data_IF_903701312653
#
_entry.id   IF_903701312653
#
_cell.length_a   1.000
_cell.length_b   1.000
_cell.length_c   1.000
_cell.angle_alpha   90.00
_cell.angle_beta   90.00
_cell.angle_gamma   90.00
#
_symmetry.space_group_name_H-M   'P 1'
#
loop_
_entity.id
_entity.type
_entity.pdbx_description
1 polymer ?
#
# COMPACT_ATOMS: atom_id res chain seq x y z
N UNK A 1 -21.93 12.60 -16.82
CA UNK A 1 -20.53 11.75 -16.59
C UNK A 1 -19.57 12.57 -15.01
N UNK A 2 -19.89 13.97 -15.60
CA UNK A 2 -18.83 14.82 -14.13
C UNK A 2 -19.26 14.38 -13.01
N UNK A 3 -20.07 13.77 -12.33
CA UNK A 3 -20.23 12.92 -10.88
C UNK A 3 -18.72 12.02 -10.51
N UNK A 4 -18.85 11.17 -11.51
CA UNK A 4 -17.37 10.48 -11.43
C UNK A 4 -16.04 11.25 -11.14
N UNK A 5 -15.70 12.27 -12.47
CA UNK A 5 -15.26 13.11 -11.79
C UNK A 5 -15.10 13.43 -10.26
N UNK A 6 -15.91 14.60 -9.90
CA UNK A 6 -16.13 14.97 -8.51
C UNK A 6 -16.04 13.58 -7.74
N UNK A 7 -16.80 12.32 -7.96
CA UNK A 7 -16.67 11.39 -6.46
C UNK A 7 -14.48 10.82 -6.53
N UNK A 8 -14.21 10.69 -7.34
CA UNK A 8 -12.86 10.01 -7.92
C UNK A 8 -11.98 11.41 -7.13
N UNK A 9 -11.90 12.86 -7.54
CA UNK A 9 -11.37 13.56 -6.73
C UNK A 9 -11.33 14.02 -5.07
N UNK A 10 -12.73 13.71 -4.92
CA UNK A 10 -13.51 13.47 -3.61
C UNK A 10 -12.32 12.48 -3.07
N UNK A 11 -12.44 11.22 -3.09
CA UNK A 11 -11.02 10.11 -3.13
C UNK A 11 -9.81 10.61 -2.40
N UNK A 12 -9.17 11.44 -3.70
CA UNK A 12 -8.08 11.93 -4.16
C UNK A 12 -7.87 12.78 -2.35
N UNK A 13 -8.45 13.70 -2.31
CA UNK A 13 -8.56 14.99 -1.46
C UNK A 13 -8.36 14.00 -0.04
N UNK A 14 -9.51 13.08 0.32
CA UNK A 14 -9.68 12.01 1.20
C UNK A 14 -8.04 11.74 1.31
N UNK A 15 -8.16 11.24 0.55
CA UNK A 15 -6.58 10.50 0.56
C UNK A 15 -5.36 11.21 1.05
N UNK A 16 -5.10 12.50 0.73
CA UNK A 16 -3.89 13.03 0.96
C UNK A 16 -4.12 13.75 2.39
N UNK A 17 -5.56 13.89 2.60
CA UNK A 17 -6.20 14.45 4.14
C UNK A 17 -5.68 13.09 5.26
N UNK A 18 -5.67 11.81 4.81
CA UNK A 18 -5.33 10.73 5.74
C UNK A 18 -3.83 10.86 5.78
N UNK A 19 -2.93 11.19 4.69
CA UNK A 19 -2.24 11.12 4.71
C UNK A 19 -1.17 12.01 5.62
N UNK A 20 -1.58 13.02 5.45
CA UNK A 20 -1.50 14.50 6.76
C UNK A 20 -1.70 14.38 7.90
N UNK A 21 -2.57 13.35 8.16
CA UNK A 21 -3.26 12.58 9.36
C UNK A 21 -2.27 12.18 10.01
N UNK A 22 -1.72 10.87 9.21
CA UNK A 22 -0.48 9.81 9.32
C UNK A 22 0.63 10.45 9.56
N UNK A 23 0.71 11.78 9.64
CA UNK A 23 2.25 12.56 9.79
C UNK A 23 2.12 13.35 11.02
N UNK A 24 0.70 14.17 11.34
CA UNK A 24 0.47 14.85 12.50
C UNK A 24 -0.02 14.36 13.68
N UNK A 25 -1.06 13.57 13.41
CA UNK A 25 -1.72 12.44 14.59
C UNK A 25 -0.02 12.05 15.28
N UNK A 26 -0.18 11.52 17.08
CA UNK A 26 0.77 11.37 17.58
C UNK A 26 0.36 10.07 16.93
N UNK A 27 1.62 8.86 16.76
CA UNK A 27 1.25 7.29 16.43
C UNK A 27 0.67 6.46 17.19
N UNK A 28 0.87 6.68 18.60
CA UNK A 28 -0.29 6.02 19.47
C UNK A 28 -1.55 5.88 19.39
N UNK A 29 -2.22 7.12 18.69
CA UNK A 29 -3.32 7.75 18.51
C UNK A 29 -3.76 6.79 17.14
N UNK A 30 -2.97 7.56 16.09
CA UNK A 30 -3.45 7.28 14.80
C UNK A 30 -3.51 5.57 14.61
N UNK A 31 -2.37 4.74 15.11
CA UNK A 31 -2.19 3.17 14.75
C UNK A 31 -2.99 2.79 15.34
N UNK A 32 -4.19 3.37 16.45
CA UNK A 32 -5.41 2.63 16.69
C UNK A 32 -6.03 2.56 15.71
N UNK A 33 -6.24 3.56 14.53
CA UNK A 33 -6.98 3.73 13.95
C UNK A 33 -6.57 3.05 12.50
N UNK A 34 -5.68 3.68 12.35
CA UNK A 34 -4.92 3.06 11.05
C UNK A 34 -3.66 2.06 11.33
N UNK A 35 -3.70 0.49 11.33
CA UNK A 35 -2.46 -0.17 11.59
C UNK A 35 -1.44 0.26 10.38
N UNK A 36 -0.56 -0.22 10.87
CA UNK A 36 0.86 0.32 9.84
C UNK A 36 1.06 1.57 9.51
N UNK A 37 0.94 2.76 10.06
CA UNK A 37 0.57 3.64 9.36
C UNK A 37 1.54 4.49 9.18
N UNK A 38 2.70 3.87 9.60
CA UNK A 38 4.20 4.45 9.41
C UNK A 38 4.58 3.93 7.90
N UNK A 39 3.94 3.24 7.13
CA UNK A 39 3.99 2.86 5.87
C UNK A 39 3.70 3.86 4.90
N UNK A 40 3.07 4.75 4.96
CA UNK A 40 2.49 6.31 5.03
C UNK A 40 3.99 7.44 4.96
N UNK A 41 4.71 7.04 5.90
CA UNK A 41 6.26 7.64 6.09
C UNK A 41 7.14 7.43 5.53
N UNK A 42 7.44 8.66 4.37
CA UNK A 42 8.36 8.65 3.42
C UNK A 42 9.53 7.75 3.71
N UNK A 43 10.08 7.95 5.25
CA UNK A 43 10.71 7.39 5.90
C UNK A 43 10.87 5.86 5.96
N UNK A 44 9.71 5.20 6.56
CA UNK A 44 9.36 3.59 6.11
C UNK A 44 8.67 3.13 4.78
N UNK A 45 7.98 4.29 4.26
CA UNK A 45 7.64 3.76 2.53
C UNK A 45 9.18 3.69 1.95
N UNK A 46 10.20 3.88 2.08
CA UNK A 46 11.11 3.83 1.09
C UNK A 46 11.97 2.26 1.25
N UNK A 47 11.47 1.80 2.67
CA UNK A 47 12.60 0.84 3.49
C UNK A 47 11.00 -0.11 2.67
N UNK A 48 11.97 -0.64 1.67
CA UNK A 48 11.16 -2.12 1.34
C UNK A 48 10.86 -3.00 1.77
N UNK A 49 11.88 -3.78 2.28
CA UNK A 49 11.72 -4.40 3.65
C UNK A 49 10.67 -4.73 4.77
N UNK A 50 10.40 -3.69 5.26
CA UNK A 50 9.55 -3.28 6.41
C UNK A 50 8.05 -3.29 4.97
N UNK A 51 7.75 -2.49 4.43
CA UNK A 51 7.35 -2.84 3.39
C UNK A 51 6.38 -4.19 2.98
N UNK A 52 7.39 -5.02 2.16
CA UNK A 52 7.23 -6.40 1.92
C UNK A 52 6.87 -7.56 3.29
N UNK A 53 7.21 -7.03 4.22
CA UNK A 53 7.42 -8.00 5.46
C UNK A 53 5.98 -7.80 6.03
N UNK A 54 5.49 -6.21 6.16
CA UNK A 54 4.12 -5.87 6.42
C UNK A 54 3.09 -6.46 5.60
N UNK A 55 3.35 -6.29 4.08
CA UNK A 55 2.82 -7.08 3.41
C UNK A 55 2.08 -8.23 3.24
N UNK A 56 3.18 -9.42 3.16
CA UNK A 56 3.02 -10.66 3.67
C UNK A 56 2.48 -10.73 5.14
N UNK A 57 2.61 -9.98 6.58
CA UNK A 57 2.07 -10.22 7.20
C UNK A 57 0.31 -10.06 7.05
N UNK A 58 -0.14 -9.23 6.23
CA UNK A 58 -1.59 -8.69 6.43
C UNK A 58 -2.32 -9.31 4.85
N UNK A 59 -1.66 -10.08 4.06
CA UNK A 59 -2.68 -10.67 2.76
C UNK A 59 -2.15 -11.95 3.04
N UNK A 60 -2.49 -12.95 3.90
CA UNK A 60 -2.64 -14.30 3.89
C UNK A 60 -3.48 -15.36 3.04
N UNK A 61 -5.00 -14.80 2.99
CA UNK A 61 -5.48 -15.01 2.19
C UNK A 61 -5.02 -15.08 0.38
N UNK A 62 -5.71 -16.08 0.00
CA UNK A 62 -5.27 -16.48 -1.67
C UNK A 62 -6.13 -15.11 -2.23
N UNK A 63 -7.73 -14.70 -1.93
CA UNK A 63 -8.14 -14.04 -2.76
C UNK A 63 -7.86 -12.85 -2.07
N UNK A 64 -7.64 -12.31 -0.67
CA UNK A 64 -7.09 -11.07 -0.24
C UNK A 64 -5.83 -11.28 -1.60
N UNK A 65 -4.87 -11.66 -1.76
CA UNK A 65 -3.46 -12.16 -2.62
C UNK A 65 -4.06 -11.61 -4.11
N UNK A 66 -5.07 -12.22 -4.32
CA UNK A 66 -5.37 -11.93 -6.34
C UNK A 66 -5.55 -10.80 -6.54
N UNK A 67 -7.02 -10.19 -5.45
CA UNK A 67 -7.01 -8.56 -5.73
C UNK A 67 -6.08 -7.93 -5.51
N UNK A 68 -4.99 -7.65 -4.84
CA UNK A 68 -3.96 -7.42 -4.91
C UNK A 68 -3.47 -7.45 -6.26
N UNK A 69 -3.33 -7.98 -7.37
CA UNK A 69 -2.35 -7.73 -8.11
C UNK A 69 -3.14 -6.63 -9.21
N UNK A 70 -4.39 -6.57 -8.76
CA UNK A 70 -4.41 -5.16 -9.33
C UNK A 70 -3.61 -3.69 -9.16
N UNK A 71 -2.91 -3.79 -8.48
CA UNK A 71 -1.81 -2.79 -7.51
C UNK A 71 -0.83 -2.58 -9.15
N UNK A 72 -0.69 -3.63 -9.56
CA UNK A 72 0.51 -3.60 -10.95
C UNK A 72 -0.41 -2.79 -11.80
N UNK A 73 -1.83 -2.95 -12.28
CA UNK A 73 -2.84 -2.22 -13.20
C UNK A 73 -2.58 -0.45 -12.63
N UNK A 74 -3.10 -0.71 -11.42
CA UNK A 74 -3.31 0.80 -11.07
C UNK A 74 -2.12 1.60 -10.90
N UNK A 75 -1.34 0.81 -10.13
CA UNK A 75 0.29 2.28 -11.14
C UNK A 75 0.50 2.57 -12.31
N UNK A 76 0.34 2.04 -13.51
CA UNK A 76 0.48 2.46 -14.77
C UNK A 76 -1.57 3.45 -14.78
N UNK A 77 -2.59 3.26 -14.11
CA UNK A 77 -3.63 3.91 -14.45
C UNK A 77 -3.53 5.00 -13.82
N UNK A 78 -3.04 5.52 -12.74
CA UNK A 78 -2.77 6.50 -11.76
C UNK A 78 -2.05 7.14 -13.03
N UNK A 79 -0.87 6.81 -13.44
CA UNK A 79 0.25 7.38 -14.19
C UNK A 79 -0.74 8.02 -15.48
N UNK A 80 -1.56 7.53 -16.27
CA UNK A 80 -2.37 7.58 -16.99
C UNK A 80 -3.26 9.19 -16.78
N UNK A 81 -4.10 8.60 -15.60
CA UNK A 81 -5.07 10.07 -15.21
C UNK A 81 -4.07 11.09 -14.79
N UNK A 82 -3.48 10.87 -13.91
CA UNK A 82 -2.50 12.45 -13.78
C UNK A 82 -1.98 12.98 -15.37
N UNK A 83 -1.38 12.17 -16.14
CA UNK A 83 -0.62 12.71 -17.18
C UNK A 83 -2.13 13.14 -18.25
N UNK A 84 -3.02 13.18 -18.30
CA UNK A 84 -3.88 13.34 -18.98
C UNK A 84 -4.82 14.84 -18.16
N UNK A 85 -4.22 15.19 -17.02
CA UNK A 85 -4.72 16.80 -16.71
C UNK A 85 -3.28 17.43 -16.99
N UNK A 86 -2.59 17.37 -16.81
CA UNK A 86 -0.87 17.97 -17.25
C UNK A 86 0.45 16.66 -17.64
N UNK A 87 0.40 16.65 -18.73
CA UNK A 87 1.42 15.86 -19.36
C UNK A 87 3.12 16.42 -18.73
N UNK A 88 3.18 17.21 -17.56
CA UNK A 88 4.35 17.77 -17.11
C UNK A 88 5.05 16.69 -15.63
N UNK A 89 3.43 16.15 -15.19
CA UNK A 89 3.31 15.17 -14.28
C UNK A 89 4.25 13.90 -14.18
N UNK A 90 4.81 13.81 -15.69
CA UNK A 90 5.60 12.52 -15.80
C UNK A 90 6.85 12.70 -15.80
N UNK A 91 7.36 14.47 -15.83
CA UNK A 91 8.91 14.74 -15.50
C UNK A 91 8.85 14.76 -14.00
N UNK A 92 7.80 14.72 -13.32
CA UNK A 92 7.74 15.08 -11.60
C UNK A 92 7.35 13.63 -11.28
N UNK A 93 6.96 12.80 -11.51
CA UNK A 93 7.14 11.43 -11.72
C UNK A 93 8.72 10.49 -11.92
N UNK A 94 9.11 11.07 -13.09
CA UNK A 94 10.71 10.47 -13.11
C UNK A 94 11.52 11.09 -12.32
N UNK A 95 11.58 11.96 -11.46
CA UNK A 95 12.29 12.97 -10.95
C UNK A 95 12.21 12.46 -9.28
N UNK A 96 11.01 11.84 -8.68
CA UNK A 96 11.03 11.01 -8.10
C UNK A 96 10.65 9.72 -8.05
N UNK A 97 10.98 9.17 -8.72
CA UNK A 97 11.49 7.65 -9.56
C UNK A 97 12.89 7.53 -9.58
N UNK A 98 13.51 8.83 -9.78
CA UNK A 98 15.00 8.78 -9.33
C UNK A 98 15.86 8.99 -8.10
N UNK A 99 14.64 9.61 -7.12
CA UNK A 99 15.01 10.13 -5.95
C UNK A 99 14.75 9.13 -5.20
N UNK A 100 13.67 7.65 -5.43
CA UNK A 100 13.43 6.68 -4.48
C UNK A 100 14.44 5.91 -4.80
N UNK A 101 14.88 5.42 -6.37
CA UNK A 101 15.96 4.44 -6.64
C UNK A 101 17.42 4.73 -5.80
N UNK A 102 17.59 6.08 -5.48
CA UNK A 102 18.64 6.67 -4.56
C UNK A 102 18.60 6.61 -3.23
N UNK A 103 17.21 6.50 -2.54
CA UNK A 103 17.00 6.21 -1.74
C UNK A 103 16.92 4.44 -0.93
N UNK A 104 16.67 3.52 -1.85
CA UNK A 104 16.15 2.58 -1.43
C UNK A 104 17.68 1.67 -1.58
N UNK A 105 18.18 2.31 -2.16
CA UNK A 105 19.85 1.39 -2.24
C UNK A 105 19.97 0.56 -3.11
N UNK A 106 18.75 -0.51 -3.92
CA UNK A 106 18.72 -1.22 -4.50
C UNK A 106 18.76 -0.74 -6.01
N UNK A 107 19.90 -0.09 -6.41
CA UNK A 107 19.51 0.24 -7.74
C UNK A 107 19.84 -0.13 -8.75
N UNK A 108 20.12 -1.37 -9.46
CA UNK A 108 19.61 -2.56 -10.25
C UNK A 108 18.65 -3.22 -10.55
N UNK A 109 18.17 -3.31 -9.25
CA UNK A 109 16.54 -3.58 -9.22
C UNK A 109 16.00 -2.20 -9.29
N UNK A 110 15.36 -1.08 -8.86
CA UNK A 110 15.28 -0.30 -9.10
C UNK A 110 14.64 0.32 -10.34
N UNK A 111 15.76 0.36 -11.36
CA UNK A 111 16.54 1.07 -12.74
C UNK A 111 15.72 0.11 -13.15
N UNK A 112 15.41 -1.18 -13.27
CA UNK A 112 15.25 -2.73 -13.97
C UNK A 112 13.38 -2.06 -13.82
N UNK A 113 12.83 -2.03 -12.88
CA UNK A 113 11.22 -1.94 -11.99
C UNK A 113 10.61 -0.65 -12.88
N UNK A 114 11.84 0.51 -12.79
CA UNK A 114 11.19 1.91 -13.53
C UNK A 114 11.50 1.48 -14.92
N UNK A 115 12.17 1.29 -15.83
CA UNK A 115 11.96 0.89 -16.94
C UNK A 115 10.94 -0.24 -17.39
N UNK A 116 11.08 -0.94 -16.21
CA UNK A 116 9.89 -2.00 -17.09
C UNK A 116 8.40 -0.93 -16.80
N UNK A 117 8.23 -0.04 -15.98
CA UNK A 117 6.99 0.48 -15.98
C UNK A 117 6.90 1.51 -17.13
N UNK A 118 7.89 2.25 -16.81
CA UNK A 118 8.10 3.75 -18.19
C UNK A 118 8.06 3.00 -19.51
N UNK A 119 8.28 1.50 -20.02
CA UNK A 119 8.44 0.92 -21.18
C UNK A 119 6.68 0.50 -21.69
N UNK A 120 6.21 0.23 -20.64
CA UNK A 120 4.86 -0.39 -20.61
C UNK A 120 4.30 1.25 -20.56
N UNK A 121 3.97 2.24 -20.21
CA UNK A 121 3.45 3.33 -19.44
C UNK A 121 3.53 4.04 -21.13
N UNK A 122 4.43 4.37 -21.98
CA UNK A 122 5.13 5.05 -23.18
C UNK A 122 3.75 4.20 -24.28
N UNK A 123 4.51 2.60 -24.37
CA UNK A 123 3.08 1.95 -25.17
C UNK A 123 2.05 1.95 -24.99
N UNK A 124 1.50 2.43 -23.69
CA UNK A 124 0.29 2.51 -23.25
C UNK A 124 -0.60 4.13 -23.60
N UNK A 125 0.77 5.40 -23.29
CA UNK A 125 0.55 6.68 -23.58
C UNK A 125 -0.02 6.97 -25.85
N UNK A 126 0.91 5.57 -26.65
CA UNK A 126 0.70 5.34 -27.90
C UNK A 126 -0.38 5.41 -28.35
N UNK A 127 -1.52 4.56 -27.48
CA UNK A 127 -2.53 3.90 -27.94
C UNK A 127 -3.51 4.42 -27.33
N UNK A 128 -3.59 5.54 -25.47
CA UNK A 128 -4.33 5.93 -24.96
C UNK A 128 -5.11 7.17 -25.21
N UNK A 129 -6.37 7.35 -25.56
CA UNK A 129 -6.94 8.64 -26.13
C UNK A 129 -7.88 8.95 -24.61
N UNK A 130 -8.15 10.51 -24.67
CA UNK A 130 -8.17 10.80 -23.08
C UNK A 130 -10.00 10.78 -23.16
N UNK A 131 -10.42 10.09 -24.04
CA UNK A 131 -12.02 9.47 -23.73
C UNK A 131 -12.25 8.53 -22.83
N UNK A 132 -10.85 7.40 -22.62
CA UNK A 132 -10.96 6.71 -21.95
C UNK A 132 -10.79 7.00 -19.95
N UNK A 133 -10.15 8.42 -19.69
CA UNK A 133 -9.91 8.85 -18.62
C UNK A 133 -10.99 8.37 -17.47
N UNK A 134 -12.11 8.80 -17.68
CA UNK A 134 -13.04 8.64 -16.59
C UNK A 134 -13.71 7.08 -16.64
N UNK A 135 -12.87 6.26 -17.04
CA UNK A 135 -12.96 4.40 -17.27
C UNK A 135 -11.50 4.02 -15.80
N UNK A 136 -10.65 4.95 -16.36
CA UNK A 136 -9.77 4.90 -15.66
C UNK A 136 -10.12 5.72 -14.19
N UNK A 137 -10.51 6.93 -13.65
CA UNK A 137 -11.14 6.97 -12.65
C UNK A 137 -11.55 5.89 -11.34
N UNK A 138 -12.72 5.40 -12.37
CA UNK A 138 -13.86 4.48 -11.94
C UNK A 138 -13.04 2.92 -11.44
N UNK A 139 -12.52 3.31 -12.63
CA UNK A 139 -11.04 1.72 -12.54
C UNK A 139 -10.43 1.47 -10.67
N UNK A 140 -9.38 2.69 -10.59
CA UNK A 140 -8.83 3.26 -9.38
C UNK A 140 -10.16 2.98 -8.01
N UNK A 141 -11.19 3.13 -7.88
CA UNK A 141 -12.37 3.31 -7.24
C UNK A 141 -13.05 2.21 -7.11
N UNK A 142 -13.29 1.12 -8.06
CA UNK A 142 -13.63 -0.22 -7.90
C UNK A 142 -12.41 -1.49 -7.24
N UNK A 143 -11.02 -0.87 -7.86
CA UNK A 143 -9.86 -1.41 -7.53
C UNK A 143 -9.72 -1.29 -5.92
N UNK A 144 -9.77 -0.34 -5.28
CA UNK A 144 -9.91 -0.22 -4.21
C UNK A 144 -10.47 -0.66 -2.90
N UNK A 145 -11.96 -0.51 -3.87
CA UNK A 145 -13.18 -0.93 -2.35
C UNK A 145 -13.12 -2.64 -2.60
N UNK A 146 -12.21 -3.57 -4.42
CA UNK A 146 -12.01 -4.95 -4.33
C UNK A 146 -11.30 -5.15 -3.11
N UNK A 147 -10.08 -4.53 -2.90
CA UNK A 147 -9.23 -4.90 -1.98
C UNK A 147 -9.32 -4.50 -0.32
N UNK A 148 -9.98 -3.95 -0.36
CA UNK A 148 -11.12 -3.07 1.04
C UNK A 148 -12.03 -4.53 1.01
N UNK A 149 -12.67 -5.22 0.23
CA UNK A 149 -13.28 -6.53 0.83
C UNK A 149 -12.33 -7.64 0.82
N UNK A 150 -11.93 -7.80 -0.02
CA UNK A 150 -10.30 -9.12 0.63
C UNK A 150 -9.81 -8.56 2.12
N UNK A 151 -9.74 -7.80 2.28
CA UNK A 151 -9.29 -7.45 3.47
C UNK A 151 -10.20 -7.44 4.68
N UNK A 152 -11.69 -7.33 4.72
CA UNK A 152 -12.13 -8.06 5.63
C UNK A 152 -12.57 -9.50 5.98
N UNK A 153 -11.87 -10.29 5.09
CA UNK A 153 -11.74 -11.67 5.29
C UNK A 153 -10.48 -12.27 6.32
N UNK A 154 -9.44 -10.98 6.42
CA UNK A 154 -8.16 -11.03 6.99
C UNK A 154 -8.38 -10.72 8.73
N UNK A 155 -7.44 -11.56 9.22
CA UNK A 155 -7.25 -10.94 10.84
C UNK A 155 -7.11 -9.64 10.86
N UNK A 156 -7.74 -9.25 12.14
CA UNK A 156 -7.62 -7.45 12.54
C UNK A 156 -5.98 -7.48 12.60
N UNK A 157 -5.67 -6.36 12.21
CA UNK A 157 -4.61 -6.06 12.40
C UNK A 157 -3.77 -5.68 14.01
N UNK A 158 -2.63 -5.88 14.43
CA UNK A 158 -2.41 -5.65 15.77
C UNK A 158 -2.42 -4.26 16.35
N UNK A 159 -2.71 -3.91 17.26
CA UNK A 159 -2.97 -3.01 18.16
C UNK A 159 -4.13 -2.07 17.79
N UNK A 160 -4.96 -2.74 17.58
CA UNK A 160 -6.22 -2.15 16.80
C UNK A 160 -6.99 -2.44 18.14
N UNK A 161 -7.29 -3.46 18.78
CA UNK A 161 -7.94 -3.81 20.04
C UNK A 161 -7.22 -3.49 21.07
N UNK A 162 -5.92 -4.34 21.23
CA UNK A 162 -5.40 -4.46 22.59
C UNK A 162 -3.95 -4.30 22.34
N UNK A 163 -3.22 -3.96 23.37
CA UNK A 163 -1.52 -3.80 23.35
C UNK A 163 -0.56 -5.14 22.69
N UNK A 164 -1.59 -6.48 22.60
CA UNK A 164 -0.71 -7.51 22.86
C UNK A 164 0.12 -7.33 21.69
N UNK A 165 0.35 -7.01 20.39
CA UNK A 165 1.06 -6.66 19.23
C UNK A 165 0.69 -8.53 18.10
N UNK A 166 -0.40 -9.02 18.42
CA UNK A 166 -0.87 -10.11 17.91
C UNK A 166 -2.24 -9.76 16.83
N UNK A 167 -1.99 -10.26 15.88
CA UNK A 167 -3.23 -10.28 15.11
C UNK A 167 -4.56 -11.01 15.45
N UNK A 168 -5.42 -10.46 15.88
CA UNK A 168 -7.02 -11.03 16.01
C UNK A 168 -8.12 -11.28 14.83
N UNK A 169 -8.57 -12.40 15.14
CA UNK A 169 -9.63 -12.88 14.33
C UNK A 169 -11.02 -12.40 13.80
N UNK A 170 -11.16 -12.19 12.80
CA UNK A 170 -12.34 -11.55 12.66
C UNK A 170 -13.76 -12.03 13.20
N UNK A 171 -13.92 -11.68 14.08
CA UNK A 171 -15.32 -12.59 14.87
C UNK A 171 -15.84 -11.34 15.56
N UNK A 172 -17.45 -12.43 15.72
CA UNK A 172 -18.49 -11.03 17.03
C UNK A 172 -17.61 -10.44 18.17
N UNK A 173 -16.79 -11.63 18.75
CA UNK A 173 -16.13 -11.22 20.17
C UNK A 173 -15.35 -9.91 19.68
N UNK A 174 -14.19 -10.44 19.18
CA UNK A 174 -13.66 -8.84 18.63
C UNK A 174 -14.38 -8.07 17.96
N UNK A 175 -15.24 -7.87 17.17
CA UNK A 175 -15.90 -6.68 16.57
C UNK A 175 -16.64 -5.70 17.73
N UNK A 176 -17.18 -6.89 18.57
CA UNK A 176 -17.80 -6.54 20.19
C UNK A 176 -16.73 -4.76 20.56
N UNK A 177 -15.17 -5.71 20.82
CA UNK A 177 -14.44 -5.38 21.45
C UNK A 177 -13.67 -3.99 20.59
N UNK A 178 -14.40 -3.83 19.73
CA UNK A 178 -13.44 -2.69 18.53
C UNK A 178 -14.79 -1.61 18.67
N UNK A 179 -15.68 -2.12 18.86
CA UNK A 179 -17.24 -1.10 19.25
C UNK A 179 -17.78 -0.69 17.52
N UNK A 180 -18.88 -0.71 17.52
CA UNK A 180 -19.85 -0.61 15.95
C UNK A 180 -19.37 0.80 15.49
N UNK A 181 -18.91 2.08 16.53
CA UNK A 181 -18.78 2.98 15.93
C UNK A 181 -17.11 3.31 15.10
N UNK A 182 -16.45 2.33 15.58
CA UNK A 182 -14.47 2.18 15.09
C UNK A 182 -14.87 1.43 14.12
N UNK A 183 -15.45 0.54 14.11
CA UNK A 183 -15.50 -0.85 12.80
C UNK A 183 -16.08 0.19 11.25
N UNK A 184 -17.33 0.98 11.59
CA UNK A 184 -17.75 1.92 10.69
C UNK A 184 -16.51 2.80 9.91
N UNK A 185 -15.73 3.28 10.73
CA UNK A 185 -15.31 4.43 10.37
C UNK A 185 -13.87 3.50 10.03
N UNK A 186 -13.47 2.44 9.90
CA UNK A 186 -12.64 1.76 9.34
C UNK A 186 -12.82 1.55 8.25
N UNK A 187 -13.88 1.28 7.57
CA UNK A 187 -14.07 0.80 6.29
C UNK A 187 -14.51 2.45 5.24
N UNK A 188 -14.38 3.50 5.24
CA UNK A 188 -13.45 4.53 4.94
C UNK A 188 -11.88 5.04 4.52
N UNK A 189 -11.76 4.72 5.84
CA UNK A 189 -10.23 5.10 6.12
C UNK A 189 -9.43 3.73 5.04
N UNK A 190 -9.97 2.18 5.49
CA UNK A 190 -9.08 1.04 4.79
C UNK A 190 -9.20 1.65 3.29
N UNK A 191 -10.74 1.84 2.89
CA UNK A 191 -10.61 2.37 1.38
C UNK A 191 -10.09 3.50 0.89
N UNK A 192 -9.41 4.16 1.62
CA UNK A 192 -8.38 5.63 1.17
C UNK A 192 -7.14 4.93 1.33
N UNK A 193 -7.08 4.02 2.30
CA UNK A 193 -5.57 3.35 2.52
C UNK A 193 -4.96 2.46 0.65
N UNK A 194 -6.30 1.48 0.53
CA UNK A 194 -6.31 0.79 -0.30
C UNK A 194 -6.51 1.90 -1.81
N UNK A 195 -7.03 2.63 -1.67
CA UNK A 195 -7.31 4.08 -3.20
C UNK A 195 -5.43 4.55 -3.17
N UNK A 196 -5.14 4.27 -2.49
CA UNK A 196 -3.32 5.17 -2.17
C UNK A 196 -2.62 3.90 -2.54
N UNK A 197 -2.82 2.62 -2.32
CA UNK A 197 -2.44 1.43 -2.14
C UNK A 197 -1.85 0.98 -3.94
N UNK A 198 -2.51 1.71 -4.72
CA UNK A 198 -2.56 1.21 -5.61
C UNK A 198 -1.30 1.99 -6.93
N UNK A 199 -0.74 3.29 -5.85
CA UNK A 199 -0.01 4.29 -6.79
C UNK A 199 1.46 3.38 -7.15
N UNK A 200 1.58 4.49 -7.90
CA UNK A 200 3.08 3.41 -8.64
C UNK A 200 4.58 3.63 -7.86
N UNK A 201 4.69 4.33 -6.71
CA UNK A 201 5.87 4.23 -5.87
C UNK A 201 5.70 3.53 -4.81
N UNK A 202 4.64 3.16 -4.25
CA UNK A 202 4.00 2.65 -3.44
C UNK A 202 4.04 0.85 -3.44
N UNK A 203 2.90 0.14 -3.31
CA UNK A 203 3.34 -1.19 -3.06
C UNK A 203 3.76 -1.99 -4.92
N UNK A 204 3.71 -1.58 -5.68
CA UNK A 204 4.42 -1.59 -6.89
C UNK A 204 5.65 -2.23 -6.71
N UNK A 205 6.49 -1.57 -6.54
CA UNK A 205 8.31 -2.05 -6.09
C UNK A 205 8.14 -3.54 -4.91
N UNK A 206 7.23 -3.72 -4.12
CA UNK A 206 6.78 -4.53 -3.20
C UNK A 206 6.67 -5.91 -4.23
N UNK A 207 5.95 -5.68 -5.15
CA UNK A 207 5.52 -6.75 -6.21
C UNK A 207 6.21 -7.26 -6.90
N UNK A 208 7.09 -6.21 -7.69
CA UNK A 208 8.05 -6.59 -8.49
C UNK A 208 9.31 -6.97 -7.66
N UNK A 209 9.51 -6.92 -6.54
CA UNK A 209 10.77 -7.70 -5.85
C UNK A 209 10.02 -9.13 -5.35
N UNK A 210 8.89 -9.19 -5.36
CA UNK A 210 8.23 -10.67 -4.91
C UNK A 210 8.73 -11.98 -6.50
N UNK A 211 8.26 -10.73 -7.48
CA UNK A 211 8.64 -11.79 -8.82
C UNK A 211 10.40 -11.45 -9.02
N UNK A 212 11.29 -10.27 -8.69
CA UNK A 212 12.70 -10.21 -9.29
C UNK A 212 13.40 -11.42 -8.27
N UNK A 213 12.92 -11.62 -7.30
CA UNK A 213 13.82 -12.13 -5.81
C UNK A 213 14.10 -14.27 -6.40
N UNK A 214 13.08 -14.06 -7.56
CA UNK A 214 13.28 -15.83 -7.86
C UNK A 214 14.20 -15.83 -9.01
N UNK A 215 14.77 -14.87 -9.52
CA UNK A 215 15.88 -14.55 -11.00
C UNK A 215 16.93 -13.97 -10.50
N UNK A 216 17.23 -13.44 -9.75
CA UNK A 216 18.47 -12.97 -8.66
C UNK A 216 18.47 -12.45 -7.75
N UNK A 217 19.82 -12.33 -7.22
CA UNK A 217 19.53 -11.75 -5.64
C UNK A 217 20.23 -10.58 -5.59
N UNK A 218 19.01 -10.12 -4.65
CA UNK A 218 19.26 -8.37 -4.18
C UNK A 218 20.12 -7.89 -3.25
N UNK A 219 20.90 -7.29 -3.57
CA UNK A 219 22.10 -6.64 -2.53
C UNK A 219 21.84 -6.08 -0.93
N UNK A 220 21.01 -5.09 -1.04
CA UNK A 220 20.38 -4.63 0.15
C UNK A 220 18.91 -4.85 0.47
N UNK A 221 18.12 -5.35 -0.34
CA UNK A 221 16.72 -6.04 -0.04
C UNK A 221 16.87 -7.45 -0.34
N UNK A 222 15.65 -7.97 1.34
CA UNK A 222 15.03 -8.91 1.59
C UNK A 222 14.95 -10.35 0.12
N UNK A 223 15.86 -11.36 0.37
CA UNK A 223 14.89 -11.95 -1.13
C UNK A 223 13.63 -12.59 -0.72
N UNK A 224 12.73 -12.66 -1.32
CA UNK A 224 11.18 -12.76 -1.36
C UNK A 224 10.87 -14.39 -0.35
N UNK A 225 11.28 -15.01 -0.26
CA UNK A 225 11.91 -16.60 0.42
C UNK A 225 11.72 -16.13 1.93
N UNK A 226 12.50 -15.01 2.17
CA UNK A 226 12.91 -14.31 3.49
C UNK A 226 11.85 -13.90 4.02
N UNK A 227 10.76 -12.44 3.05
CA UNK A 227 9.82 -11.88 3.49
C UNK A 227 8.87 -12.99 4.06
N UNK A 228 8.14 -13.74 3.06
CA UNK A 228 7.33 -14.58 3.15
C UNK A 228 8.05 -15.45 4.80
N UNK A 229 8.82 -16.00 4.85
CA UNK A 229 9.12 -16.61 6.44
C UNK A 229 9.04 -15.59 7.42
N UNK A 230 9.28 -14.17 7.55
CA UNK A 230 9.17 -13.21 8.45
C UNK A 230 7.90 -12.69 8.09
N UNK A 231 7.32 -12.13 7.42
CA UNK A 231 5.07 -12.24 7.81
C UNK A 231 4.73 -13.46 8.37
N UNK A 232 4.93 -14.67 7.61
CA UNK A 232 3.99 -15.92 8.70
C UNK A 232 4.60 -15.62 10.08
N UNK A 233 5.96 -15.62 10.50
CA UNK A 233 6.20 -15.51 11.78
C UNK A 233 5.26 -14.41 12.64
N UNK A 234 5.58 -13.13 11.95
CA UNK A 234 4.74 -11.89 12.53
C UNK A 234 3.18 -12.09 12.43
N UNK A 235 2.61 -13.18 11.96
CA UNK A 235 1.23 -13.12 11.99
C UNK A 235 0.88 -14.10 13.07
N UNK A 236 2.02 -15.49 13.04
CA UNK A 236 1.92 -16.58 14.16
C UNK A 236 2.30 -16.40 15.73
N UNK A 237 3.38 -15.50 15.65
CA UNK A 237 3.86 -14.69 17.35
C UNK A 237 3.86 -13.88 17.46
N UNK A 238 3.02 -12.60 16.57
CA UNK A 238 3.08 -11.19 16.65
C UNK A 238 4.19 -10.44 16.58
N UNK A 239 3.79 -9.03 15.80
CA UNK A 239 4.94 -8.56 15.75
C UNK A 239 5.77 -7.75 15.93
N UNK A 240 5.58 -7.97 17.63
CA UNK A 240 6.76 -7.40 18.61
C UNK A 240 8.23 -8.38 18.59
N UNK A 241 7.89 -9.84 17.98
CA UNK A 241 9.24 -10.36 17.79
C UNK A 241 9.93 -9.95 16.76
N UNK A 242 9.07 -9.27 15.66
CA UNK A 242 9.99 -8.90 14.53
C UNK A 242 11.01 -7.27 14.45
N UNK A 243 12.12 -7.81 14.82
CA UNK A 243 13.14 -6.60 14.67
C UNK A 243 12.71 -4.79 13.47
N UNK A 244 12.31 -5.90 12.44
CA UNK A 244 11.99 -4.33 11.86
C UNK A 244 10.67 -3.78 12.06
N UNK A 245 10.15 -4.31 12.91
CA UNK A 245 8.44 -3.90 13.43
C UNK A 245 8.80 -3.35 14.93
N UNK A 246 10.16 -3.49 15.33
CA UNK A 246 10.68 -2.61 16.70
C UNK A 246 9.97 -1.18 17.04
N UNK A 247 10.30 -0.28 15.78
CA UNK A 247 10.36 1.03 16.15
C UNK A 247 8.64 1.22 16.25
N UNK A 248 7.91 0.35 15.46
CA UNK A 248 6.50 0.44 14.87
C UNK A 248 6.16 0.38 16.68
N UNK A 249 6.78 -0.98 16.85
CA UNK A 249 5.41 -1.73 18.13
C UNK A 249 5.95 -0.37 19.26
N UNK A 250 7.36 0.09 19.85
CA UNK A 250 7.26 1.06 20.52
C UNK A 250 6.35 2.26 21.10
N UNK A 251 5.83 2.85 19.51
CA UNK A 251 4.78 3.57 19.89
C UNK A 251 4.15 3.41 20.60
N UNK A 252 3.60 1.97 21.45
CA UNK A 252 2.30 1.04 21.77
C UNK A 252 2.82 0.80 23.05
N UNK A 253 4.19 0.59 23.78
CA UNK A 253 4.91 0.54 25.05
C UNK A 253 4.18 1.81 26.08
N UNK A 254 3.86 1.41 27.21
CA UNK A 254 2.84 2.33 27.73
C UNK A 254 3.68 3.17 28.12
#
# INVERSE_FOLDING_TARGET
>A
MENLYYIWLACVVSACILVILCLVIPPKIIGRTLPFFLAFWPSKNIQLDFQSVVYEALHRNSFNRIVHYSIFIDAFVWLLIVNSFWSGFLYIALLLFAIQTLLIKEIKFTILANLILLSILMILLTFFTHNYIEYLMLWTILSAALRLIGHIFEPLPPFLIDNSGQFSPMNITTLKKLGLFKTIALFPIGFLAEFLSGQPHRLFLVQMNAITSKFYQHQYIMNWKSVVARGIKCCKEGIKQESLLKDYCRFFKK
#
